data_IF_475535462691
#
_entry.id   IF_475535462691
#
_cell.length_a   1.000
_cell.length_b   1.000
_cell.length_c   1.000
_cell.angle_alpha   90.00
_cell.angle_beta   90.00
_cell.angle_gamma   90.00
#
_symmetry.space_group_name_H-M   'P 1'
#
loop_
_entity.id
_entity.type
_entity.pdbx_description
1 polymer ?
#
# COMPACT_ATOMS: atom_id res chain seq x y z
N UNK A 1 -15.09 -33.60 -13.94
CA UNK A 1 -14.94 -32.19 -13.16
C UNK A 1 -15.34 -31.94 -11.91
N UNK A 2 -13.77 -31.82 -11.41
CA UNK A 2 -13.64 -31.51 -10.00
C UNK A 2 -14.12 -29.73 -9.79
N UNK A 3 -15.33 -29.52 -8.87
CA UNK A 3 -15.24 -28.40 -8.69
C UNK A 3 -14.14 -28.01 -7.55
N UNK A 4 -13.46 -26.97 -8.47
CA UNK A 4 -12.27 -26.05 -7.48
C UNK A 4 -13.16 -25.32 -6.38
N UNK A 5 -12.74 -25.76 -5.34
CA UNK A 5 -13.42 -25.54 -4.29
C UNK A 5 -12.37 -24.18 -4.13
N UNK A 6 -12.41 -23.10 -4.52
CA UNK A 6 -12.14 -21.45 -4.06
C UNK A 6 -12.03 -21.14 -2.76
N UNK A 7 -10.67 -21.58 -2.36
CA UNK A 7 -10.28 -21.21 -0.68
C UNK A 7 -10.34 -20.18 -0.55
N UNK A 8 -11.30 -19.16 0.10
CA UNK A 8 -11.30 -18.01 0.61
C UNK A 8 -9.81 -17.63 1.18
N UNK A 9 -9.36 -16.01 0.74
CA UNK A 9 -8.50 -16.13 1.07
C UNK A 9 -8.34 -15.49 3.12
N UNK A 10 -7.19 -15.92 3.79
CA UNK A 10 -7.88 -16.02 5.70
C UNK A 10 -8.18 -14.57 5.93
N UNK A 11 -8.09 -13.78 5.01
CA UNK A 11 -8.00 -12.10 5.37
C UNK A 11 -10.00 -11.57 4.90
N UNK A 12 -10.55 -12.29 3.99
CA UNK A 12 -11.80 -12.33 4.04
C UNK A 12 -12.62 -13.32 4.78
N UNK A 13 -12.35 -14.04 5.59
CA UNK A 13 -12.96 -14.82 6.84
C UNK A 13 -12.88 -13.73 8.42
N UNK A 14 -11.28 -13.54 8.53
CA UNK A 14 -11.28 -12.15 9.24
C UNK A 14 -12.15 -10.96 9.19
N UNK A 15 -12.28 -10.48 7.91
CA UNK A 15 -13.00 -9.45 7.75
C UNK A 15 -14.56 -9.73 8.38
N UNK A 16 -15.15 -10.60 6.94
CA UNK A 16 -16.36 -11.27 7.51
C UNK A 16 -16.61 -11.45 9.64
N UNK A 17 -15.74 -12.00 10.26
CA UNK A 17 -15.75 -11.81 11.70
C UNK A 17 -15.85 -10.77 12.52
N UNK A 18 -15.51 -9.53 11.55
CA UNK A 18 -14.95 -8.48 12.46
C UNK A 18 -16.26 -7.62 11.92
N UNK A 19 -16.74 -7.83 10.52
CA UNK A 19 -18.01 -7.37 10.23
C UNK A 19 -18.96 -7.91 11.01
N UNK A 20 -19.29 -9.02 11.56
CA UNK A 20 -20.31 -9.70 12.01
C UNK A 20 -20.29 -9.71 13.53
N UNK A 21 -19.22 -9.33 14.29
CA UNK A 21 -18.83 -8.29 15.39
C UNK A 21 -19.40 -6.79 15.76
N UNK A 22 -19.44 -6.25 14.57
CA UNK A 22 -19.70 -4.62 14.54
C UNK A 22 -21.03 -4.73 14.17
N UNK A 23 -21.67 -5.36 12.75
CA UNK A 23 -23.46 -6.17 13.39
C UNK A 23 -24.34 -6.06 14.75
N UNK A 24 -23.81 -7.23 15.27
CA UNK A 24 -24.30 -7.50 16.70
C UNK A 24 -23.65 -6.02 17.48
N UNK A 25 -22.86 -5.30 17.65
CA UNK A 25 -22.87 -4.42 18.40
C UNK A 25 -23.91 -3.04 18.12
N UNK A 26 -23.73 -3.31 16.32
CA UNK A 26 -24.44 -2.16 16.26
C UNK A 26 -26.35 -2.59 16.76
N UNK A 27 -26.58 -3.86 16.86
CA UNK A 27 -27.91 -3.78 17.01
C UNK A 27 -28.26 -3.81 18.42
N UNK A 28 -27.20 -3.94 19.30
CA UNK A 28 -27.22 -3.73 20.94
C UNK A 28 -27.54 -2.25 20.96
N UNK A 29 -27.09 -1.72 20.32
CA UNK A 29 -26.96 0.09 19.89
C UNK A 29 -28.15 0.97 19.65
N UNK A 30 -28.97 -0.13 18.06
CA UNK A 30 -30.36 0.22 18.62
C UNK A 30 -31.46 0.10 19.21
N UNK A 31 -31.04 -1.26 20.02
CA UNK A 31 -31.95 -1.59 21.22
C UNK A 31 -32.21 -0.33 22.25
N UNK A 32 -30.93 -0.16 22.34
CA UNK A 32 -30.62 0.54 23.53
C UNK A 32 -31.24 2.21 23.05
N UNK A 33 -30.97 2.48 21.74
CA UNK A 33 -31.15 3.71 21.65
C UNK A 33 -33.00 4.05 21.48
N UNK A 34 -33.87 2.93 20.79
CA UNK A 34 -35.30 2.41 20.92
C UNK A 34 -35.50 2.89 22.72
N UNK A 35 -34.88 2.26 23.34
CA UNK A 35 -35.08 2.05 24.81
C UNK A 35 -35.00 3.65 25.53
N UNK A 36 -34.06 4.20 24.80
CA UNK A 36 -33.74 5.43 25.73
C UNK A 36 -35.20 6.48 24.68
N UNK A 37 -35.41 6.27 23.69
CA UNK A 37 -36.37 6.96 22.95
C UNK A 37 -38.08 6.87 23.81
N UNK A 38 -38.18 5.31 23.75
CA UNK A 38 -39.35 5.46 25.02
C UNK A 38 -39.09 6.06 26.15
N UNK A 39 -38.08 6.06 27.08
CA UNK A 39 -37.42 6.59 28.28
C UNK A 39 -37.33 8.04 28.03
N UNK A 40 -37.75 8.69 27.18
CA UNK A 40 -37.68 10.82 26.75
C UNK A 40 -36.42 10.97 27.25
N UNK A 41 -35.33 10.26 27.47
CA UNK A 41 -33.65 10.64 27.84
C UNK A 41 -32.87 10.74 26.81
N UNK A 42 -33.01 12.16 26.32
CA UNK A 42 -32.66 13.17 25.43
C UNK A 42 -30.96 12.79 25.26
N UNK A 43 -30.26 13.17 26.12
CA UNK A 43 -28.91 13.14 26.25
C UNK A 43 -28.16 11.73 25.87
N UNK A 44 -28.72 10.55 26.64
CA UNK A 44 -28.06 9.42 26.36
C UNK A 44 -28.26 8.68 24.91
N UNK A 45 -29.56 9.16 23.90
CA UNK A 45 -30.01 8.98 22.64
C UNK A 45 -28.95 9.59 21.61
N UNK A 46 -28.44 10.78 22.25
CA UNK A 46 -27.56 11.52 21.44
C UNK A 46 -26.01 10.91 21.07
N UNK A 47 -26.05 10.17 22.60
CA UNK A 47 -24.74 9.40 22.45
C UNK A 47 -24.28 8.13 22.04
N UNK A 48 -25.73 7.90 22.21
CA UNK A 48 -26.05 6.59 21.07
C UNK A 48 -26.05 6.55 19.87
N UNK A 49 -26.89 7.71 19.43
CA UNK A 49 -26.80 8.04 18.06
C UNK A 49 -25.40 8.42 17.46
N UNK A 50 -24.60 9.07 18.17
CA UNK A 50 -22.90 9.11 17.63
C UNK A 50 -22.21 8.00 17.94
N UNK A 51 -22.66 6.62 18.89
CA UNK A 51 -22.09 5.38 18.48
C UNK A 51 -22.51 4.53 17.17
N UNK A 52 -24.10 4.80 17.24
CA UNK A 52 -24.29 4.03 15.93
C UNK A 52 -23.52 4.72 14.77
N UNK A 53 -23.28 5.49 14.56
CA UNK A 53 -22.84 6.56 13.18
C UNK A 53 -21.25 5.76 13.51
N UNK A 54 -20.55 6.01 14.48
CA UNK A 54 -19.19 5.26 14.29
C UNK A 54 -19.42 3.98 13.68
N UNK A 55 -20.19 3.30 14.67
CA UNK A 55 -20.19 1.74 13.82
C UNK A 55 -20.62 1.49 12.48
N UNK A 56 -21.54 2.39 12.24
CA UNK A 56 -21.65 2.29 10.34
C UNK A 56 -20.91 2.78 9.79
N UNK A 57 -20.05 4.22 10.28
CA UNK A 57 -19.28 4.62 9.06
C UNK A 57 -17.89 3.33 9.20
N UNK A 58 -17.69 2.23 10.17
CA UNK A 58 -16.66 1.17 10.56
C UNK A 58 -16.89 0.15 9.17
N UNK A 59 -18.79 -0.16 9.48
CA UNK A 59 -19.38 -1.13 8.71
C UNK A 59 -19.02 -0.34 7.57
N UNK A 60 -19.38 0.24 6.92
CA UNK A 60 -18.70 1.02 5.71
C UNK A 60 -17.27 1.05 5.05
N UNK A 61 -16.62 1.13 5.83
CA UNK A 61 -14.98 0.40 5.32
C UNK A 61 -14.68 -0.66 5.66
N UNK A 62 -15.25 -1.71 6.51
CA UNK A 62 -14.79 -2.65 6.32
C UNK A 62 -16.24 -3.64 5.09
N UNK A 63 -16.66 -2.78 4.08
CA UNK A 63 -17.38 -2.94 3.17
C UNK A 63 -16.32 -2.96 2.32
N UNK A 64 -15.99 -1.33 2.09
CA UNK A 64 -14.73 -1.16 0.88
C UNK A 64 -13.65 -1.78 0.75
N UNK A 65 -13.47 -2.55 2.13
CA UNK A 65 -11.85 -3.23 1.85
C UNK A 65 -12.58 -4.64 1.69
N UNK A 66 -13.65 -4.99 1.88
CA UNK A 66 -14.39 -6.58 1.49
C UNK A 66 -13.78 -6.53 0.31
N UNK A 67 -14.90 -5.63 -0.53
CA UNK A 67 -14.68 -5.69 -1.94
C UNK A 67 -13.37 -5.14 -2.75
N UNK A 68 -12.50 -4.49 -2.27
CA UNK A 68 -11.19 -4.44 -2.80
C UNK A 68 -10.32 -5.80 -2.88
N UNK A 69 -10.87 -6.95 -1.92
CA UNK A 69 -10.43 -8.02 -1.20
C UNK A 69 -10.88 -9.16 -2.38
N UNK A 70 -11.72 -8.85 -3.11
CA UNK A 70 -12.72 -9.68 -4.03
C UNK A 70 -11.30 -9.99 -4.86
N UNK A 71 -11.16 -10.90 -5.45
CA UNK A 71 -9.73 -11.28 -6.61
C UNK A 71 -10.91 -10.44 -7.60
N UNK A 72 -10.63 -9.44 -8.20
CA UNK A 72 -10.99 -9.40 -9.60
C UNK A 72 -10.26 -10.25 -10.52
N UNK A 73 -11.06 -11.16 -11.01
CA UNK A 73 -10.43 -12.18 -11.72
C UNK A 73 -9.19 -11.65 -12.99
N UNK A 74 -8.20 -11.28 -12.79
CA UNK A 74 -7.05 -10.75 -13.49
C UNK A 74 -7.19 -10.86 -14.66
N UNK A 75 -7.97 -10.46 -15.92
CA UNK A 75 -8.28 -11.12 -17.34
C UNK A 75 -6.59 -11.46 -17.66
N UNK A 76 -6.19 -12.52 -17.73
CA UNK A 76 -5.34 -13.57 -18.29
C UNK A 76 -4.41 -13.61 -17.24
N UNK A 77 -3.65 -14.79 -17.18
CA UNK A 77 -2.56 -14.94 -16.33
C UNK A 77 -1.34 -14.39 -16.60
N UNK A 78 -1.23 -13.66 -18.41
CA UNK A 78 -0.33 -13.49 -18.90
C UNK A 78 -0.63 -11.84 -19.23
N UNK A 79 -1.26 -11.00 -18.54
CA UNK A 79 -1.20 -9.80 -18.16
C UNK A 79 -0.25 -9.41 -17.60
N UNK A 80 1.00 -8.09 -18.24
CA UNK A 80 2.08 -7.70 -17.12
C UNK A 80 1.49 -6.63 -16.13
N UNK A 81 1.17 -6.49 -14.32
CA UNK A 81 0.87 -5.30 -13.56
C UNK A 81 0.64 -4.49 -14.30
N UNK A 82 0.00 -3.43 -14.50
CA UNK A 82 0.14 -1.98 -14.27
C UNK A 82 -0.14 -1.29 -13.37
N UNK A 83 1.30 -0.46 -12.97
CA UNK A 83 0.79 0.50 -11.70
C UNK A 83 0.27 1.42 -11.79
N UNK A 84 -0.62 2.56 -11.02
CA UNK A 84 -0.49 3.91 -11.42
C UNK A 84 -0.24 4.47 -9.58
N UNK A 85 0.85 5.74 -10.32
CA UNK A 85 1.48 6.37 -9.10
C UNK A 85 0.94 8.09 -9.27
N UNK A 86 0.48 8.60 -8.32
CA UNK A 86 0.65 10.13 -8.59
C UNK A 86 1.56 10.87 -8.54
N UNK A 87 1.85 12.06 -9.15
CA UNK A 87 3.14 12.85 -9.12
C UNK A 87 3.59 13.43 -8.04
N UNK A 88 2.53 13.42 -7.39
CA UNK A 88 2.39 14.27 -5.75
C UNK A 88 3.02 12.82 -4.80
N UNK A 89 2.54 11.86 -4.92
CA UNK A 89 2.76 10.85 -4.10
C UNK A 89 4.42 10.43 -4.10
N UNK A 90 5.31 10.49 -5.44
CA UNK A 90 6.79 10.03 -5.65
C UNK A 90 7.41 11.46 -5.38
N UNK A 91 6.44 12.70 -5.51
CA UNK A 91 7.07 14.22 -4.85
C UNK A 91 7.57 14.03 -3.05
N UNK A 92 6.45 13.47 -2.57
CA UNK A 92 6.36 13.52 -1.54
C UNK A 92 7.07 11.98 -1.06
N UNK A 93 7.07 11.13 -1.33
CA UNK A 93 8.12 9.74 -1.19
C UNK A 93 9.84 10.52 -1.48
N UNK A 94 9.48 11.45 -2.60
CA UNK A 94 11.21 11.89 -2.78
C UNK A 94 11.66 12.38 -1.66
N UNK A 95 10.76 13.59 -1.43
CA UNK A 95 11.43 14.11 -0.14
C UNK A 95 11.63 13.51 1.32
N UNK A 96 10.40 12.32 1.44
CA UNK A 96 10.69 11.31 2.43
C UNK A 96 12.51 10.59 2.50
N UNK A 97 12.49 10.09 1.57
CA UNK A 97 13.70 9.27 1.13
C UNK A 97 14.96 10.87 1.43
N UNK A 98 15.00 11.56 0.69
CA UNK A 98 15.99 12.03 0.76
C UNK A 98 16.23 13.28 2.14
N UNK A 99 15.30 12.99 2.71
CA UNK A 99 15.34 14.04 4.16
C UNK A 99 17.06 14.02 4.94
N UNK A 100 17.08 12.64 5.11
CA UNK A 100 18.54 12.36 5.26
C UNK A 100 19.73 11.90 4.38
N UNK A 101 21.41 11.77 5.02
CA UNK A 101 22.21 11.39 4.25
C UNK A 101 22.49 9.59 3.92
N UNK A 102 21.80 9.43 5.07
CA UNK A 102 21.55 7.86 5.13
C UNK A 102 20.50 7.28 3.98
N UNK A 103 20.31 6.22 3.42
CA UNK A 103 19.61 5.76 2.62
C UNK A 103 18.32 5.46 3.49
N UNK A 104 17.62 5.78 3.43
CA UNK A 104 15.79 5.19 3.37
C UNK A 104 15.22 4.37 2.92
N UNK A 105 14.41 3.43 3.21
CA UNK A 105 13.53 2.21 2.78
C UNK A 105 12.25 2.45 3.47
N UNK A 106 10.99 2.15 2.69
CA UNK A 106 9.37 1.98 3.22
C UNK A 106 8.87 0.87 2.43
N UNK A 107 8.07 0.62 2.58
CA UNK A 107 7.15 -0.15 1.94
C UNK A 107 5.66 1.13 0.87
N UNK A 108 5.43 0.33 0.08
CA UNK A 108 4.10 1.26 -0.56
C UNK A 108 2.81 0.43 -0.67
N UNK A 109 1.75 0.61 -0.44
CA UNK A 109 0.59 0.06 -0.31
C UNK A 109 -0.21 0.58 -0.81
N UNK A 110 -1.96 0.06 -1.45
CA UNK A 110 -2.48 0.73 -1.70
C UNK A 110 -3.63 0.10 -2.35
N UNK A 111 -4.68 0.44 -3.40
CA UNK A 111 -5.25 -0.39 -3.93
C UNK A 111 -5.07 -0.86 -5.45
N UNK A 112 -6.14 -1.60 -5.49
CA UNK A 112 -6.51 -2.12 -7.15
C UNK A 112 -7.84 -1.47 -7.90
N UNK A 113 -7.90 -0.71 -8.63
CA UNK A 113 -8.77 0.40 -9.67
C UNK A 113 -8.67 -0.39 -10.66
N UNK A 114 -9.62 -0.24 -11.69
CA UNK A 114 -10.18 -0.79 -13.11
C UNK A 114 -8.88 -1.49 -13.46
N UNK A 115 -8.44 -2.67 -13.25
CA UNK A 115 -7.17 -3.31 -13.42
C UNK A 115 -5.86 -2.52 -13.25
N UNK A 116 -5.45 -1.58 -12.68
CA UNK A 116 -4.36 -0.45 -12.42
C UNK A 116 -4.69 -1.04 -10.78
N UNK A 117 -2.70 -0.84 -10.01
CA UNK A 117 -2.31 -1.04 -9.14
C UNK A 117 -2.33 0.23 -8.57
N UNK A 118 -2.77 1.01 -7.70
CA UNK A 118 -2.45 2.09 -7.43
C UNK A 118 -1.46 2.57 -6.22
N UNK A 119 -0.43 3.21 -6.26
CA UNK A 119 0.55 3.06 -5.27
C UNK A 119 0.22 4.84 -4.51
N UNK A 120 -0.16 4.72 -3.04
CA UNK A 120 -1.00 5.79 -2.90
C UNK A 120 -0.74 5.68 -1.16
N UNK A 121 0.24 4.47 -0.40
CA UNK A 121 0.10 4.52 1.06
C UNK A 121 1.78 4.32 1.27
N UNK A 122 2.23 5.30 2.09
CA UNK A 122 3.50 4.32 2.73
C UNK A 122 3.05 2.98 4.39
N UNK A 123 3.69 2.32 4.25
CA UNK A 123 3.91 1.63 4.83
C UNK A 123 5.13 1.80 6.06
N UNK A 124 5.27 2.14 7.08
CA UNK A 124 6.69 2.39 7.89
C UNK A 124 6.91 1.10 8.72
N UNK A 125 8.21 0.69 9.03
CA UNK A 125 8.60 0.17 9.77
C UNK A 125 10.10 0.48 10.60
N UNK A 126 10.49 0.04 11.55
CA UNK A 126 11.82 0.19 12.20
C UNK A 126 12.78 -0.65 11.22
N UNK A 127 14.04 -0.18 11.21
CA UNK A 127 15.03 -0.18 10.34
C UNK A 127 16.32 -0.49 11.97
N UNK A 128 16.54 -1.81 11.29
CA UNK A 128 17.56 -2.27 12.15
C UNK A 128 19.39 -1.64 11.92
N UNK A 129 19.67 -1.00 10.72
CA UNK A 129 20.45 -0.34 10.50
C UNK A 129 20.16 0.55 9.24
N UNK A 130 20.53 1.59 8.97
CA UNK A 130 20.65 3.06 7.91
C UNK A 130 22.24 3.32 8.16
N UNK A 131 22.32 2.99 6.47
CA UNK A 131 24.05 4.05 6.51
C UNK A 131 24.28 4.38 5.17
N UNK A 132 24.86 5.36 4.42
CA UNK A 132 25.01 6.08 2.83
C UNK A 132 25.11 4.87 2.11
N UNK A 133 25.46 3.44 2.84
CA UNK A 133 25.59 2.77 1.47
C UNK A 133 24.43 1.24 1.64
N UNK A 134 23.65 1.33 2.68
CA UNK A 134 22.48 0.53 2.58
C UNK A 134 21.77 0.21 3.71
N UNK A 135 20.48 0.42 3.94
CA UNK A 135 19.51 0.22 4.71
C UNK A 135 18.94 -1.48 4.92
N UNK A 136 18.83 -1.75 6.61
CA UNK A 136 18.37 -3.11 6.43
C UNK A 136 17.19 -2.73 7.97
N UNK A 137 15.97 -3.51 7.12
CA UNK A 137 14.86 -3.66 8.28
C UNK A 137 14.76 -4.39 9.04
N UNK A 138 14.81 -3.68 10.63
CA UNK A 138 14.03 -4.75 11.62
C UNK A 138 13.40 -5.63 11.24
N UNK A 139 14.07 -7.13 10.99
CA UNK A 139 13.11 -8.22 10.67
C UNK A 139 12.08 -8.71 11.42
N UNK A 140 11.44 -8.05 13.16
CA UNK A 140 10.08 -8.43 13.61
C UNK A 140 9.79 -7.56 13.08
N UNK A 141 10.05 -5.83 12.98
CA UNK A 141 9.34 -4.92 12.59
C UNK A 141 8.33 -5.48 11.11
N UNK A 142 9.25 -5.43 10.48
CA UNK A 142 9.15 -6.13 9.01
C UNK A 142 7.79 -7.46 8.88
N UNK A 143 8.12 -8.11 9.59
CA UNK A 143 7.16 -8.98 9.68
C UNK A 143 5.78 -8.71 10.19
N UNK A 144 6.14 -7.80 11.05
CA UNK A 144 4.56 -7.17 11.65
C UNK A 144 3.98 -6.52 11.05
N UNK A 145 5.06 -5.25 9.76
CA UNK A 145 3.75 -4.93 9.19
C UNK A 145 3.40 -5.95 7.75
N UNK A 146 4.20 -6.97 7.59
CA UNK A 146 3.71 -7.93 6.51
C UNK A 146 2.67 -8.74 6.96
N UNK A 147 2.37 -8.70 8.35
CA UNK A 147 1.32 -9.94 8.79
C UNK A 147 -0.11 -8.77 9.53
N UNK A 148 0.13 -7.38 9.40
CA UNK A 148 -0.92 -6.27 9.31
C UNK A 148 -0.99 -6.46 7.87
N UNK A 149 -0.60 -5.94 7.19
CA UNK A 149 -0.86 -5.95 5.55
C UNK A 149 -1.80 -6.96 5.01
N UNK A 150 -1.49 -8.27 5.24
CA UNK A 150 -1.95 -9.49 4.97
C UNK A 150 -3.10 -9.56 5.90
N UNK A 151 -3.36 -9.07 7.46
CA UNK A 151 -5.02 -9.43 7.91
C UNK A 151 -5.69 -8.18 7.73
N UNK A 152 -5.48 -7.23 7.23
CA UNK A 152 -6.14 -5.86 6.66
C UNK A 152 -6.18 -6.60 5.10
N UNK A 153 -6.30 -7.08 4.79
CA UNK A 153 -6.20 -7.17 3.04
C UNK A 153 -5.39 -6.21 2.06
N UNK A 154 -4.63 -5.33 3.08
CA UNK A 154 -4.00 -4.17 1.94
C UNK A 154 -2.56 -4.96 1.29
N UNK A 155 -2.48 -4.60 -0.06
CA UNK A 155 -1.43 -5.55 -1.19
C UNK A 155 0.09 -4.82 -0.61
N UNK A 156 0.94 -5.68 -0.75
CA UNK A 156 2.26 -5.05 -0.88
C UNK A 156 2.63 -4.40 -1.84
N UNK A 157 1.96 -3.15 -2.81
CA UNK A 157 2.73 -3.10 -4.01
C UNK A 157 3.86 -2.44 -4.44
N UNK A 158 4.52 -1.89 -3.56
CA UNK A 158 5.98 -1.40 -3.80
C UNK A 158 6.82 -1.59 -2.38
N UNK A 159 8.16 -1.39 -2.96
CA UNK A 159 9.17 -1.05 -1.67
C UNK A 159 9.89 0.13 -2.59
N UNK A 160 10.00 1.24 -1.95
CA UNK A 160 10.99 2.59 -2.13
C UNK A 160 12.12 2.68 -1.04
N UNK A 161 13.06 3.21 -1.88
CA UNK A 161 14.52 3.16 -1.03
C UNK A 161 15.11 4.53 -2.06
N UNK A 162 15.88 5.03 -1.15
CA UNK A 162 16.62 5.95 -2.27
C UNK A 162 18.49 5.56 -1.88
N UNK A 163 19.06 6.12 -3.27
CA UNK A 163 20.65 5.96 -3.05
C UNK A 163 21.31 7.48 -2.69
N UNK A 164 22.46 7.38 -2.13
CA UNK A 164 22.87 8.28 -1.91
C UNK A 164 23.76 9.48 -3.35
N UNK A 165 23.58 8.80 -4.42
CA UNK A 165 24.01 9.51 -5.47
C UNK A 165 23.26 10.55 -5.81
N UNK A 166 23.68 11.11 -7.52
CA UNK A 166 23.20 11.60 -8.21
C UNK A 166 23.04 11.15 -9.66
N UNK A 167 22.35 11.75 -10.75
CA UNK A 167 21.54 10.94 -11.73
C UNK A 167 21.20 9.97 -11.97
N UNK A 168 20.97 9.42 -13.01
CA UNK A 168 19.74 8.17 -13.71
C UNK A 168 21.09 6.92 -13.21
N UNK A 169 22.09 6.83 -13.01
CA UNK A 169 23.06 5.44 -13.22
C UNK A 169 23.13 5.40 -11.50
N UNK A 170 22.86 6.38 -10.39
CA UNK A 170 22.47 6.22 -8.89
C UNK A 170 21.46 5.55 -9.01
N UNK A 171 20.56 5.23 -9.73
CA UNK A 171 19.27 4.57 -9.25
C UNK A 171 19.43 2.93 -9.63
N UNK A 172 20.89 2.38 -10.43
CA UNK A 172 20.71 1.24 -10.38
C UNK A 172 20.71 0.26 -9.21
N UNK A 173 19.83 -0.70 -9.26
CA UNK A 173 19.74 -1.85 -8.45
C UNK A 173 21.09 -2.49 -7.84
N UNK A 174 21.20 -2.60 -6.91
CA UNK A 174 22.06 -3.23 -5.92
C UNK A 174 21.43 -4.57 -5.85
N UNK A 175 23.31 -5.49 -5.71
CA UNK A 175 22.79 -7.06 -5.63
C UNK A 175 21.90 -7.88 -4.62
N UNK A 176 21.89 -6.63 -3.35
CA UNK A 176 20.72 -6.46 -2.07
C UNK A 176 19.59 -6.79 -2.65
N UNK A 177 18.96 -5.50 -3.15
CA UNK A 177 17.84 -4.54 -3.83
C UNK A 177 17.23 -5.59 -4.78
N UNK A 178 17.71 -6.48 -5.83
CA UNK A 178 17.29 -7.36 -6.76
C UNK A 178 17.33 -8.70 -5.84
N UNK A 179 18.09 -9.07 -4.97
CA UNK A 179 17.87 -10.13 -4.00
C UNK A 179 16.73 -10.10 -2.72
N UNK A 180 16.55 -9.18 -2.83
CA UNK A 180 14.99 -8.82 -2.18
C UNK A 180 13.80 -8.73 -2.90
N UNK A 181 13.71 -8.12 -4.00
CA UNK A 181 12.92 -8.31 -5.09
C UNK A 181 12.41 -9.15 -5.37
N UNK A 182 13.24 -10.24 -5.62
CA UNK A 182 13.12 -11.59 -5.85
C UNK A 182 12.48 -12.35 -4.73
N UNK A 183 12.75 -12.43 -3.76
CA UNK A 183 12.00 -12.54 -2.59
C UNK A 183 10.72 -12.42 -2.81
N UNK A 184 10.35 -11.25 -2.56
CA UNK A 184 8.82 -10.41 -2.86
C UNK A 184 8.25 -11.44 -3.87
N UNK A 185 8.76 -11.31 -5.14
CA UNK A 185 8.27 -11.96 -6.35
C UNK A 185 7.61 -13.38 -6.16
N UNK A 186 9.20 -14.23 -5.74
CA UNK A 186 8.51 -15.58 -5.09
C UNK A 186 7.57 -15.52 -4.24
N UNK A 187 7.74 -14.52 -3.54
CA UNK A 187 6.44 -14.84 -2.42
C UNK A 187 5.02 -14.21 -2.93
N UNK A 188 4.58 -14.49 -4.45
CA UNK A 188 3.56 -13.95 -4.66
C UNK A 188 3.17 -12.72 -4.82
N UNK A 189 3.79 -11.39 -4.31
CA UNK A 189 3.96 -10.16 -3.88
C UNK A 189 3.87 -9.41 -5.50
N UNK A 190 2.90 -8.71 -6.19
CA UNK A 190 3.13 -7.94 -7.34
C UNK A 190 3.31 -6.35 -6.80
N UNK A 191 4.88 -6.88 -6.23
CA UNK A 191 5.47 -5.93 -5.66
C UNK A 191 6.23 -4.96 -6.84
N UNK A 192 6.67 -3.61 -7.06
CA UNK A 192 7.46 -2.84 -7.62
C UNK A 192 8.42 -2.12 -6.85
N UNK A 193 9.69 -1.95 -7.47
CA UNK A 193 10.67 -1.10 -6.84
C UNK A 193 11.23 -0.06 -6.85
N UNK A 194 10.89 0.93 -6.40
CA UNK A 194 11.38 2.13 -6.80
C UNK A 194 12.52 2.45 -6.25
N UNK A 195 13.65 3.42 -7.02
CA UNK A 195 15.12 3.91 -6.35
C UNK A 195 15.00 5.00 -7.01
N UNK A 196 15.29 5.98 -5.46
CA UNK A 196 15.64 7.06 -5.84
C UNK A 196 16.97 7.79 -5.84
N UNK A 197 17.15 8.39 -6.83
CA UNK A 197 18.65 9.36 -6.30
C UNK A 197 17.99 10.80 -5.70
N UNK A 198 19.62 11.45 -5.41
CA UNK A 198 19.14 12.51 -4.36
C UNK A 198 18.59 13.62 -5.04
N UNK A 199 19.13 13.69 -6.65
CA UNK A 199 18.79 15.13 -7.99
C UNK A 199 17.22 14.42 -8.25
N UNK A 200 16.44 13.79 -7.74
CA UNK A 200 14.83 13.17 -8.18
C UNK A 200 15.00 12.43 -9.69
N UNK A 201 15.78 11.82 -9.71
CA UNK A 201 15.24 10.49 -10.56
C UNK A 201 14.90 9.17 -9.48
N UNK A 202 14.03 9.07 -10.26
CA UNK A 202 13.53 7.66 -10.20
C UNK A 202 13.04 6.58 -10.75
N UNK A 203 13.88 5.34 -10.71
CA UNK A 203 13.63 4.00 -11.73
C UNK A 203 12.55 3.08 -10.77
N UNK A 204 11.66 2.35 -12.04
CA UNK A 204 10.87 1.07 -11.16
C UNK A 204 11.97 -0.22 -11.95
N UNK A 205 12.00 -0.86 -11.19
CA UNK A 205 12.27 -2.44 -11.61
C UNK A 205 11.80 -3.14 -10.70
N UNK A 206 11.14 -4.56 -12.17
CA UNK A 206 10.97 -5.49 -11.73
C UNK A 206 11.72 -6.54 -12.00
N UNK A 207 11.51 -7.99 -11.64
CA UNK A 207 12.37 -9.13 -12.70
C UNK A 207 12.09 -9.42 -13.96
N UNK A 208 10.78 -9.92 -13.26
CA UNK A 208 10.04 -10.19 -14.67
C UNK A 208 9.98 -9.36 -15.93
N UNK A 209 10.58 -8.06 -15.58
CA UNK A 209 10.37 -7.17 -17.11
C UNK A 209 10.51 -5.89 -16.56
N UNK A 210 10.26 -5.18 -17.63
CA UNK A 210 9.99 -3.80 -17.46
C UNK A 210 8.69 -3.37 -17.12
N UNK A 211 8.53 -3.29 -16.00
CA UNK A 211 6.72 -2.78 -15.62
C UNK A 211 6.34 -1.78 -16.27
N UNK A 212 5.30 -1.04 -16.73
CA UNK A 212 4.20 -0.73 -17.04
C UNK A 212 3.94 0.37 -15.56
N UNK A 213 4.25 1.70 -15.73
CA UNK A 213 4.21 2.92 -14.95
C UNK A 213 3.15 3.22 -15.29
N UNK A 214 2.10 4.46 -14.92
CA UNK A 214 1.21 5.16 -15.66
C UNK A 214 2.03 6.32 -14.27
N UNK A 215 2.29 7.64 -14.36
CA UNK A 215 2.49 8.42 -13.63
C UNK A 215 1.25 9.89 -13.83
N UNK A 216 0.48 10.15 -12.92
CA UNK A 216 -0.89 10.95 -13.07
C UNK A 216 -0.51 12.24 -12.99
N UNK A 217 -0.23 13.21 -13.04
CA UNK A 217 -0.74 14.72 -12.43
C UNK A 217 0.67 15.40 -13.04
N UNK A 218 1.73 16.22 -12.92
CA UNK A 218 2.38 17.20 -13.41
C UNK A 218 3.71 17.31 -12.21
N UNK A 219 4.78 17.56 -13.11
CA UNK A 219 6.38 18.05 -12.51
C UNK A 219 6.69 16.41 -12.83
N UNK A 220 6.24 15.69 -13.50
CA UNK A 220 7.36 13.99 -13.37
C UNK A 220 7.55 14.01 -15.16
N UNK A 221 8.66 14.01 -15.57
CA UNK A 221 9.16 13.46 -17.31
C UNK A 221 9.91 11.88 -17.33
N UNK A 222 9.29 11.65 -17.70
CA UNK A 222 9.74 9.81 -18.57
C UNK A 222 11.32 10.33 -18.97
N UNK A 223 12.78 9.92 -18.59
CA UNK A 223 13.69 10.17 -18.58
C UNK A 223 14.07 8.76 -19.89
N UNK A 224 14.10 7.75 -19.33
CA UNK A 224 14.24 6.31 -20.49
C UNK A 224 13.42 5.20 -20.45
N UNK A 225 12.85 5.19 -21.08
CA UNK A 225 11.72 4.34 -21.72
C UNK A 225 11.94 3.06 -21.38
N UNK A 226 13.09 2.10 -21.94
CA UNK A 226 13.63 0.91 -21.90
C UNK A 226 14.04 0.57 -20.52
N UNK A 227 14.35 1.33 -19.56
CA UNK A 227 14.94 1.40 -18.33
C UNK A 227 13.92 2.18 -16.79
N UNK A 228 12.50 2.20 -17.52
CA UNK A 228 11.71 2.96 -16.62
C UNK A 228 12.34 4.15 -15.45
N UNK A 229 12.89 4.78 -16.25
CA UNK A 229 13.38 6.10 -15.44
C UNK A 229 12.74 7.41 -15.63
N UNK A 230 12.61 7.84 -14.51
CA UNK A 230 11.42 8.63 -15.13
C UNK A 230 12.62 9.98 -14.14
N UNK A 231 12.87 11.38 -13.84
CA UNK A 231 12.57 12.34 -13.81
C UNK A 231 11.50 13.70 -12.70
N UNK A 232 11.84 13.65 -11.71
CA UNK A 232 11.20 14.83 -11.04
C UNK A 232 11.52 15.98 -11.01
N UNK A 233 10.50 17.04 -11.91
CA UNK A 233 11.32 18.45 -12.50
C UNK A 233 11.39 19.37 -11.66
N UNK A 234 10.52 19.51 -10.33
CA UNK A 234 9.94 20.51 -9.50
C UNK A 234 11.29 20.46 -7.85
N UNK A 235 11.91 19.69 -8.19
CA UNK A 235 12.75 19.37 -7.16
C UNK A 235 13.38 20.43 -6.49
N UNK A 236 13.70 21.47 -7.26
CA UNK A 236 14.51 22.68 -6.77
C UNK A 236 13.44 23.90 -6.03
N UNK A 237 12.68 23.66 -6.39
CA UNK A 237 11.29 24.89 -5.86
C UNK A 237 10.60 24.68 -4.51
N UNK A 238 10.84 23.57 -3.78
CA UNK A 238 10.64 23.53 -2.76
C UNK A 238 10.85 23.35 -1.57
#
# INVERSE_FOLDING_TARGET
MREKQSIQPPALIHLERERNRLLATRQKQLDAFIGEVAAGRRRKMAQLFLKIRQTNDFLHTLGEIADNLNPVEIAGADAKPHYAVSSLFLYESFKKLTADRDEQFFFVTGTELGGALILDQWAEFAHQKRTMMGVTGDVRSTHKVLIRLEQFGHRLLAHFHSHPGNGPSSTQPSGTDENFQKRLEAAGHLAVMAIFSRDGFVRFVRLDGIPEIEIYGTGVEKHDHEKSIYRLTDVYNA
#
